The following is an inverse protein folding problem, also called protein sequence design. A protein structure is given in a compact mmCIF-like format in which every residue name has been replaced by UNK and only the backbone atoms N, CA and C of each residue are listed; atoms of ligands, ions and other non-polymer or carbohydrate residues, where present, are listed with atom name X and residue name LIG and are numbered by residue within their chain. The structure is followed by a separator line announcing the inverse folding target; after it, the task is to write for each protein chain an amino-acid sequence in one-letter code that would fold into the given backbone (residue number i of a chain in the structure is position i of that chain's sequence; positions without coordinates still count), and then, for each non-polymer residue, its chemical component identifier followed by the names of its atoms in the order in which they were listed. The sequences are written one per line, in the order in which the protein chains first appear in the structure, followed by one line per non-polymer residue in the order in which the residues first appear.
data_IF_553493890053
#
_entry.id   IF_553493890053
#
_cell.length_a   1.000
_cell.length_b   1.000
_cell.length_c   1.000
_cell.angle_alpha   90.00
_cell.angle_beta   90.00
_cell.angle_gamma   90.00
#
_symmetry.space_group_name_H-M   'P 1'
#
loop_
_entity.id
_entity.type
_entity.pdbx_description
1 polymer ?
#
# COMPACT_ATOMS: atom_id res chain seq x y z
N UNK A 1 46.51 32.32 44.50
CA UNK A 1 47.80 31.34 44.22
C UNK A 1 47.19 31.24 42.75
N UNK A 2 47.38 31.09 41.07
CA UNK A 2 46.92 31.65 40.23
C UNK A 2 46.62 30.57 39.49
N UNK A 3 45.69 31.06 38.88
CA UNK A 3 45.24 29.94 37.01
C UNK A 3 46.76 28.98 36.71
N UNK A 4 46.45 27.96 35.87
CA UNK A 4 45.35 28.21 34.63
C UNK A 4 44.50 27.22 34.04
N UNK A 5 43.54 27.49 33.14
CA UNK A 5 42.99 26.83 32.04
C UNK A 5 43.67 25.38 31.26
N UNK A 6 42.44 24.82 31.34
CA UNK A 6 42.55 23.94 29.99
C UNK A 6 41.72 24.27 28.99
N UNK A 7 42.02 24.72 27.99
CA UNK A 7 41.81 24.90 26.59
C UNK A 7 41.91 24.01 25.97
N UNK A 8 41.22 23.90 24.58
CA UNK A 8 41.90 22.69 23.73
C UNK A 8 40.84 21.78 23.63
N UNK A 9 40.15 21.10 22.60
CA UNK A 9 40.76 21.47 21.34
C UNK A 9 39.88 21.04 19.76
N UNK A 10 40.13 21.61 18.48
CA UNK A 10 39.81 21.48 17.64
C UNK A 10 38.31 21.49 16.64
N UNK A 11 38.11 23.27 16.71
CA UNK A 11 37.31 23.27 15.56
C UNK A 11 37.75 23.70 14.66
N UNK A 12 37.42 22.50 13.20
CA UNK A 12 38.36 22.07 12.23
C UNK A 12 37.78 23.52 11.46
N UNK A 13 38.61 24.38 11.36
CA UNK A 13 38.69 25.64 10.55
C UNK A 13 38.55 24.70 8.96
N UNK A 14 37.39 24.45 8.22
CA UNK A 14 37.38 24.07 6.83
C UNK A 14 37.77 24.96 5.90
N UNK A 15 38.65 25.98 5.98
CA UNK A 15 38.84 26.81 4.80
C UNK A 15 38.26 26.55 3.48
N UNK A 16 37.06 27.88 3.82
CA UNK A 16 36.66 28.38 2.15
C UNK A 16 37.91 28.82 1.09
N UNK A 17 38.02 28.32 0.42
CA UNK A 17 38.99 28.51 -0.85
C UNK A 17 38.12 28.98 -2.02
N UNK A 18 38.35 30.51 -1.75
CA UNK A 18 37.52 31.19 -2.85
C UNK A 18 38.32 30.84 -3.89
N UNK A 19 37.58 30.04 -5.32
CA UNK A 19 37.18 30.20 -6.47
C UNK A 19 36.33 30.79 -7.34
N UNK A 20 36.72 31.58 -7.62
CA UNK A 20 35.59 32.17 -8.36
C UNK A 20 36.65 31.44 -10.21
N UNK A 21 35.50 31.08 -10.78
CA UNK A 21 36.04 31.67 -12.23
C UNK A 21 34.41 32.27 -12.39
N UNK A 22 34.59 33.69 -13.47
CA UNK A 22 33.62 34.18 -14.47
C UNK A 22 33.47 33.31 -15.57
N UNK A 23 32.00 33.52 -16.26
CA UNK A 23 32.06 33.56 -17.05
C UNK A 23 30.44 33.61 -17.93
N UNK A 24 29.96 34.82 -18.21
CA UNK A 24 28.62 34.39 -18.50
C UNK A 24 28.59 33.85 -20.17
N UNK A 25 27.50 33.78 -20.76
CA UNK A 25 26.49 32.72 -21.25
C UNK A 25 26.87 32.43 -22.57
N UNK A 26 26.04 31.85 -23.80
CA UNK A 26 24.49 32.15 -24.46
C UNK A 26 23.65 31.22 -24.31
N UNK A 27 22.43 31.85 -24.20
CA UNK A 27 20.94 31.44 -24.94
C UNK A 27 21.49 29.92 -25.60
N UNK A 28 20.21 29.37 -25.90
CA UNK A 28 19.40 28.69 -27.16
C UNK A 28 17.94 27.91 -26.85
N UNK A 29 17.38 27.43 -26.52
CA UNK A 29 15.90 27.15 -26.98
C UNK A 29 15.93 25.63 -27.69
N UNK A 30 14.68 25.03 -27.12
CA UNK A 30 13.87 24.15 -28.00
C UNK A 30 14.32 22.94 -28.57
N UNK A 31 13.33 21.69 -27.72
CA UNK A 31 12.86 20.53 -29.17
C UNK A 31 13.17 19.71 -29.10
N UNK A 32 12.72 18.83 -28.81
CA UNK A 32 12.13 17.49 -29.83
C UNK A 32 12.51 16.19 -29.31
N UNK A 33 11.35 15.10 -29.55
CA UNK A 33 10.82 13.71 -28.95
C UNK A 33 11.60 13.31 -30.20
N UNK A 34 12.17 12.15 -30.33
CA UNK A 34 11.58 10.81 -30.83
C UNK A 34 12.49 9.41 -30.40
N UNK A 35 11.96 8.11 -30.47
CA UNK A 35 12.43 7.11 -30.31
C UNK A 35 12.82 6.68 -31.81
N UNK A 36 13.56 5.54 -31.82
CA UNK A 36 13.48 3.76 -31.95
C UNK A 36 14.78 3.62 -32.45
N UNK A 37 15.62 2.24 -31.77
CA UNK A 37 15.49 0.93 -32.21
C UNK A 37 17.08 0.87 -33.02
N UNK A 38 17.74 -0.39 -32.53
CA UNK A 38 18.43 -1.38 -32.77
C UNK A 38 19.82 -1.65 -34.02
N UNK A 39 20.74 -1.86 -33.58
CA UNK A 39 22.47 -2.49 -33.88
C UNK A 39 22.42 -2.76 -35.21
N UNK A 40 23.39 -2.78 -35.74
CA UNK A 40 24.38 -3.65 -36.02
C UNK A 40 25.60 -3.25 -36.76
N UNK A 41 26.72 -3.88 -36.61
CA UNK A 41 27.93 -3.78 -36.83
C UNK A 41 28.66 -2.81 -37.67
N UNK A 42 30.10 -2.34 -38.01
CA UNK A 42 31.29 -2.73 -38.66
C UNK A 42 32.62 -1.44 -38.04
N UNK A 43 33.65 -1.82 -38.06
CA UNK A 43 34.79 -1.11 -37.48
C UNK A 43 35.27 0.07 -38.56
N UNK A 44 35.79 0.66 -38.11
CA UNK A 44 37.23 2.04 -38.07
C UNK A 44 37.80 2.49 -37.20
N UNK A 45 38.87 3.08 -36.32
CA UNK A 45 39.72 3.79 -35.99
C UNK A 45 39.36 4.75 -36.19
N UNK A 46 39.13 5.71 -34.86
CA UNK A 46 39.42 7.07 -34.87
C UNK A 46 38.85 7.48 -33.33
N UNK A 47 39.81 8.36 -32.15
CA UNK A 47 39.74 9.40 -31.54
C UNK A 47 38.74 10.23 -31.17
N UNK A 48 37.49 9.19 -29.99
CA UNK A 48 37.12 10.20 -29.09
C UNK A 48 36.65 9.39 -28.18
N UNK A 49 37.07 9.29 -26.55
CA UNK A 49 36.28 8.84 -25.71
C UNK A 49 35.14 9.45 -25.41
N UNK A 50 34.35 9.46 -26.06
CA UNK A 50 32.90 9.80 -25.75
C UNK A 50 32.29 8.87 -25.02
N UNK A 51 32.80 8.73 -23.14
CA UNK A 51 32.35 8.59 -21.89
C UNK A 51 30.91 8.94 -22.06
N UNK A 52 29.66 8.10 -22.50
CA UNK A 52 28.14 7.65 -22.31
C UNK A 52 28.16 8.61 -21.37
N UNK A 53 27.44 9.86 -20.75
CA UNK A 53 26.95 10.58 -20.13
C UNK A 53 26.29 9.47 -19.18
N UNK A 54 27.03 9.61 -17.66
CA UNK A 54 26.53 8.48 -16.55
C UNK A 54 24.84 9.14 -16.54
N UNK A 55 24.05 7.67 -17.05
CA UNK A 55 22.23 8.53 -17.32
C UNK A 55 21.62 8.51 -15.98
N UNK A 56 22.46 8.73 -14.99
CA UNK A 56 21.65 9.36 -13.46
C UNK A 56 22.43 10.17 -13.17
N UNK A 57 23.38 11.06 -13.52
CA UNK A 57 24.40 11.97 -13.15
C UNK A 57 23.64 13.04 -13.49
N UNK A 58 22.57 13.64 -12.57
CA UNK A 58 21.75 14.51 -11.87
C UNK A 58 22.71 15.79 -11.68
N UNK A 59 23.06 16.74 -12.10
CA UNK A 59 23.90 17.77 -11.38
C UNK A 59 23.81 18.31 -10.31
N UNK A 60 24.53 18.45 -9.39
CA UNK A 60 24.91 18.61 -7.77
C UNK A 60 23.30 19.80 -7.79
N UNK A 61 23.56 21.04 -8.40
CA UNK A 61 22.41 21.81 -8.25
C UNK A 61 21.06 21.37 -8.35
N UNK A 62 20.71 20.87 -9.39
CA UNK A 62 20.00 20.12 -9.38
C UNK A 62 19.23 19.19 -8.41
N UNK A 63 20.33 18.20 -8.22
CA UNK A 63 19.73 17.65 -6.60
C UNK A 63 19.09 18.15 -5.64
N UNK A 64 19.93 19.30 -5.05
CA UNK A 64 19.89 20.03 -3.74
C UNK A 64 18.69 20.82 -4.10
N UNK A 65 18.20 21.06 -5.43
CA UNK A 65 16.63 21.96 -5.54
C UNK A 65 15.65 20.62 -5.16
N UNK A 66 15.89 19.41 -5.84
CA UNK A 66 15.01 18.74 -5.98
C UNK A 66 14.76 17.98 -4.50
N UNK A 67 15.84 18.07 -3.41
CA UNK A 67 16.24 17.65 -2.15
C UNK A 67 15.30 18.31 -1.43
N UNK A 68 15.39 19.77 -1.70
CA UNK A 68 14.88 21.20 -1.11
C UNK A 68 13.34 21.21 -1.45
N UNK A 69 12.56 20.35 -2.66
CA UNK A 69 11.21 20.30 -3.02
C UNK A 69 10.57 19.44 -2.64
N UNK A 70 11.78 17.96 -2.45
CA UNK A 70 10.78 16.70 -1.84
C UNK A 70 10.36 16.81 -0.70
N UNK A 71 9.22 16.45 -0.57
CA UNK A 71 8.03 15.95 0.66
C UNK A 71 7.71 14.64 0.31
N UNK A 72 7.97 13.98 1.71
CA UNK A 72 7.60 13.01 1.63
C UNK A 72 5.61 12.70 1.25
N UNK A 73 5.70 11.76 0.86
CA UNK A 73 3.95 11.71 0.79
C UNK A 73 3.51 11.23 2.39
N UNK A 74 2.93 11.78 2.82
CA UNK A 74 2.38 11.18 4.31
C UNK A 74 0.96 10.76 3.66
N UNK A 75 0.33 9.21 3.56
CA UNK A 75 -1.40 8.75 3.27
C UNK A 75 -1.91 9.32 4.55
N UNK A 76 -3.18 10.05 4.74
CA UNK A 76 -3.57 10.55 5.84
C UNK A 76 -4.88 9.75 5.87
N UNK A 77 -5.23 8.54 5.69
CA UNK A 77 -6.20 8.43 5.43
C UNK A 77 -7.21 7.78 4.80
N UNK A 78 -7.27 8.47 3.53
CA UNK A 78 -8.11 9.23 2.39
C UNK A 78 -8.32 8.42 1.08
N UNK A 79 -7.82 6.94 0.91
CA UNK A 79 -7.82 6.19 0.33
C UNK A 79 -8.96 5.36 0.18
N UNK A 80 -9.55 5.44 1.29
CA UNK A 80 -11.34 4.53 1.60
C UNK A 80 -12.05 5.83 0.27
N UNK A 81 -11.75 6.93 0.43
CA UNK A 81 -12.63 8.44 0.22
C UNK A 81 -13.06 7.86 -2.22
N UNK A 82 -11.26 7.50 -2.63
CA UNK A 82 -11.01 7.68 -3.80
C UNK A 82 -11.88 6.30 -4.02
N UNK A 83 -12.33 5.16 -3.86
CA UNK A 83 -12.59 4.25 -4.35
C UNK A 83 -14.25 4.05 -4.55
N UNK A 84 -14.78 4.16 -5.71
CA UNK A 84 -16.06 4.14 -5.60
C UNK A 84 -16.88 2.72 -5.56
N UNK A 85 -17.64 2.85 -4.33
CA UNK A 85 -18.67 1.87 -4.06
C UNK A 85 -20.00 1.97 -4.42
N UNK A 86 -21.01 1.07 -4.83
CA UNK A 86 -20.77 0.06 -5.03
C UNK A 86 -19.77 -0.52 -6.52
N UNK A 87 -19.33 -1.82 -5.92
CA UNK A 87 -18.15 -2.20 -6.69
C UNK A 87 -19.54 -2.80 -7.95
N UNK A 88 -19.08 -2.49 -8.89
CA UNK A 88 -20.12 -2.68 -10.19
C UNK A 88 -19.78 -4.07 -10.71
N UNK A 89 -18.95 -4.70 -10.59
CA UNK A 89 -18.21 -6.20 -11.53
C UNK A 89 -17.42 -6.53 -10.69
N UNK A 90 -17.30 -7.83 -10.77
CA UNK A 90 -15.60 -8.81 -10.47
C UNK A 90 -14.93 -7.94 -10.37
N UNK A 91 -14.25 -7.40 -8.89
CA UNK A 91 -13.31 -6.69 -8.45
C UNK A 91 -12.03 -7.15 -9.32
N UNK A 92 -11.36 -6.38 -9.83
CA UNK A 92 -9.85 -6.73 -10.33
C UNK A 92 -9.05 -6.73 -9.62
N UNK A 93 -7.82 -7.23 -9.53
CA UNK A 93 -6.79 -7.86 -8.70
C UNK A 93 -5.86 -6.47 -7.70
N UNK A 94 -5.98 -5.51 -8.69
CA UNK A 94 -5.31 -3.93 -8.32
C UNK A 94 -6.22 -3.46 -7.43
N UNK A 95 -7.59 -3.19 -7.88
CA UNK A 95 -9.36 -2.54 -6.81
C UNK A 95 -9.11 -3.68 -5.71
N UNK A 96 -8.92 -4.69 -5.64
CA UNK A 96 -9.35 -5.63 -4.42
C UNK A 96 -8.10 -5.49 -3.30
N UNK A 97 -7.23 -4.84 -4.05
CA UNK A 97 -5.87 -4.11 -3.21
C UNK A 97 -5.94 -3.05 -2.63
N UNK A 98 -6.33 -1.91 -3.33
CA UNK A 98 -6.74 -0.56 -3.17
C UNK A 98 -7.73 -0.85 -2.12
N UNK A 99 -8.78 -1.80 -1.84
CA UNK A 99 -9.70 -1.86 -0.68
C UNK A 99 -9.18 -2.14 0.17
N UNK A 100 -8.31 -3.67 0.02
CA UNK A 100 -7.43 -3.94 1.74
C UNK A 100 -6.57 -2.84 1.95
N UNK A 101 -6.01 -1.72 1.58
CA UNK A 101 -4.72 -1.24 1.64
C UNK A 101 -5.78 0.00 2.61
N UNK A 102 -6.72 0.38 1.71
CA UNK A 102 -7.88 1.47 2.45
C UNK A 102 -7.98 1.07 3.79
N UNK A 103 -8.82 -0.53 4.04
CA UNK A 103 -9.13 -0.84 5.50
C UNK A 103 -8.35 -0.81 6.19
N UNK A 104 -6.57 -1.33 6.07
CA UNK A 104 -5.36 -1.29 6.32
C UNK A 104 -4.94 0.26 6.96
N UNK A 105 -4.91 0.85 6.24
CA UNK A 105 -4.90 2.36 6.52
C UNK A 105 -5.59 2.70 7.83
N UNK A 106 -7.22 2.66 7.61
CA UNK A 106 -7.91 3.16 8.73
C UNK A 106 -7.61 2.10 9.69
N UNK A 107 -7.17 1.29 9.78
CA UNK A 107 -6.83 0.63 11.38
C UNK A 107 -5.70 1.10 11.35
N UNK A 108 -4.57 1.27 10.82
CA UNK A 108 -3.31 1.64 11.13
C UNK A 108 -3.46 3.49 12.02
N UNK A 109 -4.50 4.12 11.73
CA UNK A 109 -4.88 5.47 11.96
C UNK A 109 -6.28 5.08 13.00
N UNK A 110 -6.28 4.43 13.65
CA UNK A 110 -6.86 3.39 14.70
C UNK A 110 -8.63 4.15 14.52
N UNK A 111 -8.88 4.85 13.14
CA UNK A 111 -10.19 5.00 12.77
C UNK A 111 -11.16 4.19 12.00
N UNK A 112 -11.57 2.63 13.80
CA UNK A 112 -12.52 1.48 13.82
C UNK A 112 -13.39 1.45 13.11
N UNK A 113 -14.41 2.96 13.17
CA UNK A 113 -15.60 3.19 12.78
C UNK A 113 -15.55 3.77 11.82
N UNK A 114 -15.23 4.36 10.79
CA UNK A 114 -15.12 4.21 9.90
C UNK A 114 -14.55 3.14 8.97
N UNK A 115 -13.53 1.98 9.13
CA UNK A 115 -13.25 1.12 8.75
C UNK A 115 -14.04 -0.10 8.41
N UNK A 116 -15.20 -0.01 9.56
CA UNK A 116 -16.03 -1.00 9.99
C UNK A 116 -17.39 -0.63 8.80
N UNK A 117 -17.63 0.87 9.01
CA UNK A 117 -18.69 1.38 7.70
C UNK A 117 -18.10 1.32 6.25
N UNK A 118 -16.87 1.25 6.17
CA UNK A 118 -16.16 1.41 4.90
C UNK A 118 -16.80 -0.06 4.50
N UNK A 119 -16.11 -1.26 5.41
CA UNK A 119 -16.41 -3.23 4.85
C UNK A 119 -17.55 -3.30 4.52
N UNK A 120 -18.64 -2.63 5.65
CA UNK A 120 -20.25 -2.95 5.39
C UNK A 120 -20.77 -2.82 4.06
N UNK A 121 -20.04 -1.29 3.51
CA UNK A 121 -20.48 -0.86 1.96
C UNK A 121 -19.90 -1.67 0.95
N UNK A 122 -18.75 -2.29 1.26
CA UNK A 122 -18.14 -3.25 0.65
C UNK A 122 -18.29 -4.29 0.33
N UNK A 123 -19.25 -5.36 1.28
CA UNK A 123 -19.81 -6.15 2.01
C UNK A 123 -21.39 -5.92 1.51
N UNK A 124 -21.85 -4.67 0.91
CA UNK A 124 -22.95 -4.37 0.61
C UNK A 124 -23.38 -5.03 -0.71
N UNK A 125 -24.75 -6.37 -0.45
CA UNK A 125 -24.74 -6.87 -2.61
C UNK A 125 -25.42 -5.96 -3.21
N UNK A 126 -24.94 -5.88 -4.33
CA UNK A 126 -25.10 -4.84 -5.26
C UNK A 126 -26.56 -5.71 -6.00
N UNK A 127 -27.56 -4.92 -6.62
CA UNK A 127 -28.60 -5.53 -6.67
C UNK A 127 -28.85 -6.77 -7.66
N UNK A 128 -29.17 -8.00 -7.28
CA UNK A 128 -29.20 -9.08 -8.49
C UNK A 128 -28.24 -10.26 -8.45
N UNK A 129 -27.12 -10.21 -7.55
CA UNK A 129 -25.92 -11.36 -6.95
C UNK A 129 -25.79 -11.41 -5.83
N UNK A 130 -25.89 -12.43 -5.05
CA UNK A 130 -25.90 -12.85 -3.78
C UNK A 130 -24.33 -13.14 -3.35
N UNK A 131 -23.66 -12.91 -4.90
CA UNK A 131 -22.38 -13.15 -4.62
C UNK A 131 -21.42 -11.43 -4.27
N UNK A 132 -20.64 -11.91 -3.32
CA UNK A 132 -19.61 -10.42 -3.01
C UNK A 132 -18.91 -10.60 -4.36
N UNK A 133 -18.32 -9.51 -5.06
CA UNK A 133 -17.56 -9.29 -6.12
C UNK A 133 -15.64 -9.06 -5.99
N UNK A 134 -15.86 -9.55 -4.66
CA UNK A 134 -14.44 -9.66 -4.08
C UNK A 134 -13.19 -11.14 -3.67
N UNK A 135 -12.32 -11.10 -4.56
CA UNK A 135 -11.81 -12.39 -4.51
C UNK A 135 -12.21 -13.20 -2.83
N UNK A 136 -11.42 -14.39 -2.60
CA UNK A 136 -12.21 -14.94 -1.53
C UNK A 136 -11.28 -14.94 -0.74
N UNK A 137 -9.64 -14.90 -0.86
CA UNK A 137 -8.67 -14.40 0.17
C UNK A 137 -8.79 -12.67 0.67
N UNK A 138 -8.88 -11.94 -0.12
CA UNK A 138 -9.16 -11.02 -0.04
C UNK A 138 -10.75 -10.69 1.05
N UNK A 139 -12.04 -11.11 0.85
CA UNK A 139 -12.80 -11.09 1.50
C UNK A 139 -12.91 -12.23 3.28
N UNK A 140 -11.69 -13.04 2.85
CA UNK A 140 -11.45 -13.60 4.38
C UNK A 140 -10.23 -12.71 5.21
N UNK A 141 -9.73 -11.66 4.81
CA UNK A 141 -8.62 -10.46 5.50
C UNK A 141 -9.49 -9.75 5.65
N UNK A 142 -10.19 -8.97 4.95
CA UNK A 142 -11.50 -8.08 5.36
C UNK A 142 -12.26 -8.16 6.71
N UNK A 143 -12.46 -9.78 6.56
CA UNK A 143 -13.76 -10.21 7.77
C UNK A 143 -12.30 -9.90 8.94
N UNK A 144 -11.03 -10.65 9.09
CA UNK A 144 -10.68 -10.63 9.80
C UNK A 144 -9.90 -9.30 10.34
N UNK A 145 -10.39 -7.86 9.60
CA UNK A 145 -9.90 -7.08 10.14
C UNK A 145 -11.14 -6.45 10.61
N UNK A 146 -12.13 -6.90 10.35
CA UNK A 146 -14.14 -6.65 10.86
C UNK A 146 -13.64 -6.86 12.31
N UNK A 147 -13.96 -8.24 12.08
CA UNK A 147 -13.52 -8.54 14.19
C UNK A 147 -12.82 -7.64 14.92
N UNK A 148 -11.09 -7.41 14.68
CA UNK A 148 -10.38 -6.54 15.04
C UNK A 148 -10.45 -5.29 14.99
N UNK A 149 -11.27 -4.12 13.83
CA UNK A 149 -11.74 -3.38 14.24
C UNK A 149 -12.92 -3.12 15.49
N UNK A 150 -13.45 -4.15 15.37
CA UNK A 150 -14.61 -4.03 16.27
C UNK A 150 -14.87 -4.64 18.04
N UNK A 151 -13.68 -5.35 17.91
CA UNK A 151 -12.76 -6.03 19.48
C UNK A 151 -12.08 -4.45 19.75
N UNK A 152 -11.51 -3.46 19.14
CA UNK A 152 -10.55 -2.34 19.36
C UNK A 152 -11.83 -1.42 19.84
N UNK A 153 -12.88 -1.08 18.94
CA UNK A 153 -13.57 -0.06 18.69
C UNK A 153 -14.40 -0.54 20.88
N UNK A 154 -15.05 -1.37 20.98
CA UNK A 154 -15.48 -1.97 22.53
C UNK A 154 -14.28 -2.11 23.27
N UNK A 155 -13.00 -2.68 22.66
CA UNK A 155 -11.93 -2.33 24.03
C UNK A 155 -11.78 -0.59 24.42
N UNK A 156 -11.62 0.12 23.46
CA UNK A 156 -11.58 1.72 23.67
C UNK A 156 -13.00 2.23 24.92
N UNK A 157 -14.12 1.95 24.09
CA UNK A 157 -15.65 2.27 24.29
C UNK A 157 -15.55 1.76 26.32
N UNK A 158 -14.85 0.65 26.65
CA UNK A 158 -14.58 0.17 28.23
C UNK A 158 -13.58 0.65 28.86
N UNK A 159 -12.60 1.31 28.38
CA UNK A 159 -11.50 2.17 29.00
C UNK A 159 -10.14 0.66 28.89
N UNK A 160 -8.93 1.38 28.49
CA UNK A 160 -8.13 0.43 28.22
C UNK A 160 -7.87 -0.51 29.21
N UNK A 161 -7.59 -1.73 28.83
CA UNK A 161 -6.49 -2.57 29.31
C UNK A 161 -6.59 -4.06 28.64
N UNK A 162 -5.35 -3.88 28.01
CA UNK A 162 -4.68 -5.24 27.27
C UNK A 162 -4.42 -6.08 27.54
N UNK A 163 -4.29 -7.65 26.42
CA UNK A 163 -4.32 -8.46 26.61
C UNK A 163 -5.21 -9.32 25.69
N UNK A 164 -4.18 -9.64 24.34
CA UNK A 164 -3.46 -10.60 24.31
C UNK A 164 -3.61 -11.77 23.90
N UNK A 165 -3.58 -12.42 23.07
CA UNK A 165 -3.70 -13.85 22.32
C UNK A 165 -5.28 -14.98 23.28
N UNK A 166 -5.34 -16.10 22.55
CA UNK A 166 -4.87 -17.18 21.35
C UNK A 166 -5.99 -17.40 20.53
N UNK A 167 -5.38 -18.40 19.96
CA UNK A 167 -5.95 -19.76 19.00
C UNK A 167 -6.61 -20.26 20.11
N UNK A 168 -7.77 -20.70 19.02
CA UNK A 168 -8.34 -21.91 19.21
C UNK A 168 -8.94 -22.33 18.46
N UNK A 169 -8.44 -23.13 17.22
CA UNK A 169 -8.70 -24.24 16.14
C UNK A 169 -9.19 -25.53 17.41
N UNK A 170 -9.90 -25.73 17.26
CA UNK A 170 -10.33 -27.53 17.41
C UNK A 170 -11.09 -27.59 16.48
N UNK A 171 -10.45 -28.82 15.75
CA UNK A 171 -10.88 -29.84 15.09
C UNK A 171 -11.57 -30.95 15.78
N UNK A 172 -13.36 -30.95 15.33
CA UNK A 172 -13.83 -31.93 16.02
C UNK A 172 -14.15 -33.12 14.43
N UNK A 173 -12.95 -33.76 14.19
CA UNK A 173 -13.17 -35.12 13.45
C UNK A 173 -14.16 -35.45 14.33
N UNK A 174 -15.37 -36.22 14.79
CA UNK A 174 -16.23 -37.52 15.23
C UNK A 174 -16.62 -38.18 13.96
N UNK A 175 -16.31 -39.12 13.66
CA UNK A 175 -17.05 -40.08 13.13
C UNK A 175 -18.00 -40.86 14.55
N UNK A 176 -18.93 -40.96 14.12
CA UNK A 176 -19.85 -42.40 14.90
C UNK A 176 -21.36 -42.42 14.51
N UNK A 177 -21.76 -43.16 14.16
CA UNK A 177 -23.18 -43.39 14.21
C UNK A 177 -24.37 -43.93 13.53
N UNK A 178 -23.99 -44.59 12.50
CA UNK A 178 -25.14 -45.75 12.06
C UNK A 178 -26.61 -45.73 12.34
N UNK A 179 -27.19 -44.99 11.53
CA UNK A 179 -28.77 -44.95 12.08
C UNK A 179 -29.44 -45.89 10.78
N UNK A 180 -29.80 -46.94 11.12
CA UNK A 180 -30.49 -48.04 10.62
C UNK A 180 -31.96 -47.30 10.37
N UNK A 181 -32.22 -47.92 8.55
CA UNK A 181 -33.58 -48.27 8.62
C UNK A 181 -34.84 -47.69 9.04
N UNK A 182 -35.94 -47.08 8.42
CA UNK A 182 -36.99 -46.74 8.62
C UNK A 182 -38.22 -47.09 7.80
N UNK A 183 -38.01 -48.07 6.95
CA UNK A 183 -38.80 -47.99 5.65
C UNK A 183 -40.35 -47.70 5.96
N UNK A 184 -41.02 -47.40 4.89
CA UNK A 184 -42.63 -47.12 5.11
C UNK A 184 -43.10 -45.63 5.23
N UNK A 185 -43.80 -44.97 4.69
CA UNK A 185 -44.62 -45.14 3.37
C UNK A 185 -45.28 -44.48 2.22
N UNK A 186 -45.76 -44.36 1.29
CA UNK A 186 -46.48 -43.77 0.35
C UNK A 186 -48.18 -43.85 0.37
N UNK A 187 -48.57 -43.17 0.34
CA UNK A 187 -49.43 -43.03 -0.55
C UNK A 187 -49.75 -41.34 -1.14
N UNK A 188 -49.81 -40.58 -2.54
CA UNK A 188 -50.88 -41.01 -2.60
C UNK A 188 -52.25 -40.12 -2.70
N UNK A 189 -52.41 -39.20 -3.23
CA UNK A 189 -53.54 -38.77 -4.08
C UNK A 189 -53.45 -37.42 -4.93
N UNK A 190 -53.90 -38.07 -6.12
CA UNK A 190 -54.68 -37.23 -7.26
C UNK A 190 -55.82 -36.35 -6.72
N UNK A 191 -55.86 -35.03 -7.03
CA UNK A 191 -57.05 -34.32 -7.44
C UNK A 191 -57.27 -33.60 -8.37
N UNK A 192 -58.27 -34.51 -9.11
CA UNK A 192 -58.86 -33.73 -10.47
C UNK A 192 -59.95 -33.03 -10.45
N UNK A 193 -60.22 -32.10 -10.69
CA UNK A 193 -61.37 -31.30 -11.23
C UNK A 193 -61.08 -29.64 -11.70
#
# INVERSE_FOLDING_TARGET
MADPLLEGDDFLAMNLSDSEPECLPPTTTTTTLSNTSTSTSTATQNEKNTEKPDRKALPEEAFQTLKATYRAKVENGEIHSKITLPLQSRTTKPEAQEILHAVEELYFLTRYDEALSFMRRVFSPTEGKGETHLDGEVQKLLRYYEGRCASRLSSRLRGGGGGGGEHSGSGQEGHNGHTLVSESCVPSAQNTA
#
